data_IF_929502378817
#
_entry.id   IF_929502378817
#
_cell.length_a   1.000
_cell.length_b   1.000
_cell.length_c   1.000
_cell.angle_alpha   90.00
_cell.angle_beta   90.00
_cell.angle_gamma   90.00
#
_symmetry.space_group_name_H-M   'P 1'
#
loop_
_entity.id
_entity.type
_entity.pdbx_description
1 polymer ?
#
# COMPACT_ATOMS: atom_id res chain seq x y z
N UNK A 1 12.94 10.18 -15.53
CA UNK A 1 11.01 9.46 -14.80
C UNK A 1 10.87 7.89 -15.21
N UNK A 2 10.93 6.97 -14.37
CA UNK A 2 10.91 5.66 -15.10
C UNK A 2 9.87 5.44 -16.36
N UNK A 3 9.80 5.07 -17.39
CA UNK A 3 8.73 5.41 -18.43
C UNK A 3 7.72 4.16 -18.08
N UNK A 4 7.63 3.07 -17.42
CA UNK A 4 6.30 2.62 -16.19
C UNK A 4 6.43 2.40 -14.90
N UNK A 5 5.66 3.84 -14.09
CA UNK A 5 4.89 3.99 -13.07
C UNK A 5 4.39 3.30 -12.94
N UNK A 6 4.22 2.19 -12.50
CA UNK A 6 3.39 1.17 -11.84
C UNK A 6 2.05 1.44 -11.98
N UNK A 7 1.41 0.75 -12.69
CA UNK A 7 0.03 0.73 -12.48
C UNK A 7 -0.81 0.44 -11.44
N UNK A 8 -0.03 0.63 -10.14
CA UNK A 8 -0.86 -0.11 -8.72
C UNK A 8 -0.04 0.27 -7.68
N UNK A 9 -0.37 0.93 -6.77
CA UNK A 9 0.26 1.28 -5.16
C UNK A 9 -0.89 1.11 -4.05
N UNK A 10 -0.07 0.56 -3.16
CA UNK A 10 -0.52 0.72 -1.92
C UNK A 10 -0.03 2.01 -1.00
N UNK A 11 -1.59 2.80 -0.57
CA UNK A 11 -1.39 3.61 0.09
C UNK A 11 -1.66 3.99 1.93
N UNK A 12 -1.27 4.60 2.42
CA UNK A 12 -2.28 4.70 3.87
C UNK A 12 -1.78 6.02 4.15
N UNK A 13 -2.95 6.48 4.89
CA UNK A 13 -2.60 8.18 5.32
C UNK A 13 -3.73 7.80 6.15
N UNK A 14 -3.17 8.65 7.65
CA UNK A 14 -4.19 8.71 8.56
C UNK A 14 -4.65 6.98 9.30
N UNK A 15 -6.10 7.43 9.09
CA UNK A 15 -7.12 6.04 9.72
C UNK A 15 -7.49 5.53 8.21
N UNK A 16 -6.73 5.93 6.93
CA UNK A 16 -7.13 5.13 5.25
C UNK A 16 -5.72 4.33 5.24
N UNK A 17 -6.11 3.47 3.94
CA UNK A 17 -5.62 2.87 3.78
C UNK A 17 -6.28 1.79 2.23
N UNK A 18 -5.34 1.90 1.28
CA UNK A 18 -6.01 1.77 0.09
C UNK A 18 -4.76 0.90 -1.34
N UNK A 19 -5.64 0.63 -1.69
CA UNK A 19 -4.76 0.17 -3.05
C UNK A 19 -5.58 0.95 -4.47
N UNK A 20 -4.59 1.19 -5.34
CA UNK A 20 -5.06 1.78 -6.51
C UNK A 20 -4.49 1.01 -7.75
N UNK A 21 -5.22 0.40 -8.64
CA UNK A 21 -5.12 -0.88 -9.74
C UNK A 21 -5.66 0.29 -10.96
N UNK A 22 -4.92 0.00 -12.43
CA UNK A 22 -5.77 0.91 -13.23
C UNK A 22 -6.95 1.83 -13.27
N UNK A 23 -7.79 2.26 -13.54
CA UNK A 23 -8.66 3.30 -13.11
C UNK A 23 -9.21 2.65 -11.28
N UNK A 24 -9.24 1.67 -10.57
CA UNK A 24 -9.79 1.62 -9.30
C UNK A 24 -9.26 2.55 -8.26
N UNK A 25 -9.38 3.16 -7.41
CA UNK A 25 -8.91 3.56 -6.50
C UNK A 25 -10.27 3.04 -5.00
N UNK A 26 -9.33 2.02 -4.88
CA UNK A 26 -9.83 1.75 -3.34
C UNK A 26 -9.49 2.14 -2.13
N UNK A 27 -10.01 2.46 -1.02
CA UNK A 27 -9.59 2.94 0.43
C UNK A 27 -11.07 2.17 1.51
N UNK A 28 -10.10 1.94 2.76
CA UNK A 28 -10.74 1.82 3.92
C UNK A 28 -10.78 2.04 4.85
N UNK A 29 -11.13 2.13 5.86
CA UNK A 29 -11.18 2.99 6.85
C UNK A 29 -10.25 1.72 7.95
N UNK A 30 -9.42 1.86 8.99
CA UNK A 30 -8.93 0.88 9.83
C UNK A 30 -9.59 -0.03 10.38
N UNK A 31 -10.80 0.82 11.32
CA UNK A 31 -12.30 0.64 11.65
C UNK A 31 -13.12 -0.53 10.82
N UNK A 32 -12.47 -0.64 9.52
CA UNK A 32 -13.40 -1.14 8.72
C UNK A 32 -14.80 -1.03 8.75
N UNK A 33 -15.33 0.20 8.92
CA UNK A 33 -17.13 0.42 8.87
C UNK A 33 -17.47 1.07 7.32
N UNK A 34 -16.12 1.05 6.84
CA UNK A 34 -16.49 2.00 5.37
C UNK A 34 -15.50 1.87 4.32
N UNK A 35 -16.23 1.24 3.29
CA UNK A 35 -15.13 1.15 2.07
C UNK A 35 -15.36 2.17 1.07
N UNK A 36 -14.39 2.91 0.63
CA UNK A 36 -14.80 4.04 0.06
C UNK A 36 -14.45 3.80 -1.73
N UNK A 37 -14.58 4.34 -2.72
CA UNK A 37 -14.45 3.76 -4.20
C UNK A 37 -14.49 5.08 -5.11
N UNK A 38 -13.24 5.54 -5.63
CA UNK A 38 -13.30 7.28 -6.30
C UNK A 38 -12.71 6.44 -7.52
N UNK A 39 -12.75 7.54 -8.91
CA UNK A 39 -12.42 7.32 -10.04
C UNK A 39 -10.83 8.49 -9.49
N UNK A 40 -9.96 7.52 -10.43
CA UNK A 40 -8.53 8.22 -10.92
C UNK A 40 -8.22 9.48 -11.04
N UNK A 41 -9.56 8.69 -12.84
CA UNK A 41 -9.43 10.14 -13.79
C UNK A 41 -10.11 11.39 -13.19
N UNK A 42 -10.07 12.56 -13.38
CA UNK A 42 -10.88 13.47 -13.05
C UNK A 42 -12.13 13.49 -13.91
N UNK A 43 -13.73 13.63 -13.81
CA UNK A 43 -13.60 14.29 -12.42
C UNK A 43 -13.90 13.07 -11.16
N UNK A 44 -12.52 13.24 -10.04
CA UNK A 44 -12.93 12.43 -9.12
C UNK A 44 -13.77 12.63 -7.98
N UNK A 45 -14.72 11.69 -8.47
CA UNK A 45 -15.85 11.35 -7.57
C UNK A 45 -15.56 9.82 -7.08
N UNK A 46 -16.83 9.42 -6.17
CA UNK A 46 -17.63 7.90 -5.53
C UNK A 46 -17.96 7.38 -6.89
N UNK A 47 -17.36 5.92 -7.14
CA UNK A 47 -17.67 5.50 -8.37
C UNK A 47 -18.70 4.28 -8.21
N UNK A 48 -18.40 4.17 -6.30
CA UNK A 48 -19.01 2.91 -5.70
C UNK A 48 -18.89 1.41 -7.03
N UNK A 49 -17.55 1.27 -7.85
CA UNK A 49 -17.43 0.10 -8.01
C UNK A 49 -17.77 -1.18 -7.26
N UNK A 50 -17.37 -0.88 -5.80
CA UNK A 50 -18.10 -2.42 -4.78
C UNK A 50 -19.25 -2.10 -4.45
N UNK A 51 -20.05 -1.69 -4.98
CA UNK A 51 -21.61 -1.86 -4.80
C UNK A 51 -21.69 -2.51 -6.50
N UNK A 52 -21.25 -1.82 -7.26
CA UNK A 52 -21.46 -2.86 -8.50
C UNK A 52 -20.80 -4.21 -9.16
N UNK A 53 -20.15 -4.36 -8.45
CA UNK A 53 -19.09 -5.56 -8.13
C UNK A 53 -18.89 -5.81 -7.04
N UNK A 54 -18.90 -6.70 -6.26
CA UNK A 54 -18.23 -6.97 -4.87
C UNK A 54 -17.24 -7.85 -4.84
N UNK A 55 -16.93 -8.90 -6.02
CA UNK A 55 -15.81 -9.20 -6.51
C UNK A 55 -14.40 -8.36 -6.52
N UNK A 56 -14.41 -7.33 -7.07
CA UNK A 56 -13.63 -6.48 -7.28
C UNK A 56 -13.01 -5.85 -6.07
N UNK A 57 -13.88 -5.41 -5.74
CA UNK A 57 -13.75 -5.03 -4.00
C UNK A 57 -13.59 -5.78 -3.02
N UNK A 58 -13.09 -7.13 -3.46
CA UNK A 58 -13.00 -8.05 -2.35
C UNK A 58 -11.32 -8.36 -2.50
N UNK A 59 -11.32 -8.28 -4.29
CA UNK A 59 -9.79 -8.24 -4.68
C UNK A 59 -9.12 -7.23 -4.21
N UNK A 60 -9.54 -5.68 -4.63
CA UNK A 60 -8.88 -4.51 -3.90
C UNK A 60 -8.26 -4.55 -2.87
N UNK A 61 -9.47 -4.90 -1.21
CA UNK A 61 -9.45 -5.25 -0.44
C UNK A 61 -8.41 -5.94 0.40
N UNK A 62 -8.05 -7.11 -0.12
CA UNK A 62 -7.39 -8.30 -0.24
C UNK A 62 -6.01 -7.82 -0.46
N UNK A 63 -5.72 -7.19 -1.49
CA UNK A 63 -4.45 -6.65 -1.72
C UNK A 63 -3.79 -5.42 -1.18
N UNK A 64 -4.71 -4.73 -0.39
CA UNK A 64 -4.26 -3.47 0.40
C UNK A 64 -3.86 -4.16 1.90
N UNK A 65 -5.15 -5.33 2.58
CA UNK A 65 -5.08 -5.54 3.40
C UNK A 65 -3.53 -6.30 3.90
N UNK A 66 -3.50 -7.49 2.24
CA UNK A 66 -1.83 -7.76 2.38
C UNK A 66 -0.70 -7.02 2.85
N UNK A 67 -0.26 -5.53 2.39
CA UNK A 67 0.21 -4.73 2.16
C UNK A 67 0.17 -4.30 4.09
N UNK A 68 -0.61 -4.16 3.66
CA UNK A 68 -1.07 -3.74 5.39
C UNK A 68 -0.29 -4.60 7.13
N UNK A 69 -1.02 -5.68 6.65
CA UNK A 69 -0.26 -7.10 7.39
C UNK A 69 0.90 -7.21 7.47
N UNK A 70 1.62 -6.97 5.95
CA UNK A 70 3.04 -7.31 5.86
C UNK A 70 3.68 -6.13 6.78
N UNK A 71 3.35 -4.97 6.35
CA UNK A 71 4.15 -3.67 7.22
C UNK A 71 4.19 -4.14 8.56
N UNK A 72 2.52 -4.49 9.21
CA UNK A 72 2.90 -4.80 10.76
C UNK A 72 3.76 -6.06 10.99
N UNK A 73 3.95 -6.80 10.43
CA UNK A 73 4.73 -8.71 10.26
C UNK A 73 6.39 -8.16 10.74
N UNK A 74 6.59 -7.12 9.47
CA UNK A 74 8.18 -6.72 9.66
C UNK A 74 8.53 -5.77 11.09
N UNK A 75 7.39 -5.03 10.89
CA UNK A 75 7.43 -4.14 12.43
C UNK A 75 7.75 -4.98 13.58
N UNK A 76 6.80 -6.07 13.75
CA UNK A 76 6.95 -6.49 15.00
C UNK A 76 7.94 -7.83 15.04
N UNK A 77 8.46 -8.15 13.81
CA UNK A 77 9.64 -8.64 13.55
C UNK A 77 11.60 -7.54 13.84
N UNK A 78 10.90 -6.83 13.95
CA UNK A 78 12.07 -5.56 14.08
C UNK A 78 12.66 -5.34 12.57
N UNK A 79 12.16 -6.08 11.54
CA UNK A 79 13.11 -6.17 10.65
C UNK A 79 12.79 -4.80 9.60
N UNK A 80 11.81 -3.89 9.83
CA UNK A 80 12.24 -2.26 8.99
C UNK A 80 13.47 -1.70 9.10
N UNK A 81 13.97 -1.34 10.05
CA UNK A 81 15.28 -0.92 10.14
C UNK A 81 16.25 -2.32 10.27
N UNK A 82 17.36 -1.58 9.32
CA UNK A 82 18.57 -2.60 9.12
C UNK A 82 19.48 -3.00 10.04
N UNK A 83 19.49 -4.02 10.83
CA UNK A 83 20.06 -4.65 11.88
C UNK A 83 21.36 -3.63 12.03
N UNK A 84 22.12 -4.08 13.51
CA UNK A 84 23.21 -2.90 13.90
C UNK A 84 24.46 -3.10 13.17
N UNK A 85 24.46 -4.31 12.70
CA UNK A 85 25.51 -5.18 11.66
C UNK A 85 25.69 -5.03 10.01
N UNK A 86 24.49 -4.63 9.83
CA UNK A 86 23.57 -3.98 8.21
C UNK A 86 24.38 -2.62 8.14
N UNK A 87 23.83 -1.69 9.72
CA UNK A 87 23.97 -0.52 9.62
C UNK A 87 26.16 -0.28 9.64
N UNK A 88 26.29 -0.64 10.29
CA UNK A 88 28.04 -0.86 10.09
C UNK A 88 28.72 -1.11 8.82
N UNK A 89 28.09 -1.76 8.39
CA UNK A 89 28.55 -2.04 6.91
C UNK A 89 28.42 -1.07 5.53
N UNK A 90 27.03 -0.55 5.86
CA UNK A 90 26.79 0.73 5.06
C UNK A 90 27.46 2.03 5.81
N UNK A 91 27.53 2.06 7.29
CA UNK A 91 28.54 3.05 7.36
C UNK A 91 29.89 3.50 7.43
N UNK A 92 30.60 1.64 7.07
CA UNK A 92 32.25 1.90 6.87
C UNK A 92 32.26 1.14 5.42
N UNK A 93 31.88 1.79 4.56
CA UNK A 93 32.05 1.54 2.79
C UNK A 93 33.37 0.81 2.42
N UNK A 94 34.83 1.43 3.52
CA UNK A 94 35.71 0.75 2.79
C UNK A 94 36.98 0.56 4.22
N UNK A 95 37.15 -0.46 4.22
CA UNK A 95 38.42 -1.25 4.86
C UNK A 95 38.62 -2.71 4.03
N UNK A 96 38.77 -2.23 2.64
CA UNK A 96 39.67 -3.50 2.56
C UNK A 96 41.37 -3.24 2.17
N UNK A 97 42.18 -3.74 2.51
CA UNK A 97 43.44 -3.65 2.65
C UNK A 97 43.76 -3.32 1.40
#
# INVERSE_FOLDING_TARGET
>A
MAPERTKTAYFAYGNLFGWIEKELFYLRFFDGKEDLSYNINPPREKNNFCSKDPFVCEEMSKKAKAYLNLSYDLLNRNIVFPSDAELQKIMSPNTTP
#
